data_IF_235552532385
#
_entry.id   IF_235552532385
#
_cell.length_a   1.000
_cell.length_b   1.000
_cell.length_c   1.000
_cell.angle_alpha   90.00
_cell.angle_beta   90.00
_cell.angle_gamma   90.00
#
_symmetry.space_group_name_H-M   'P 1'
#
loop_
_entity.id
_entity.type
_entity.pdbx_description
1 polymer ?
#
# COMPACT_ATOMS: atom_id res chain seq x y z
N UNK A 1 6.42 -6.08 20.91
CA UNK A 1 5.61 -6.58 21.23
C UNK A 1 5.27 -6.49 22.58
N UNK A 2 6.24 -6.71 23.22
CA UNK A 2 5.86 -6.96 24.98
C UNK A 2 5.04 -5.68 25.89
N UNK A 3 5.32 -4.73 25.22
CA UNK A 3 4.83 -3.32 25.45
C UNK A 3 3.53 -3.15 24.94
N UNK A 4 3.05 -4.21 24.43
CA UNK A 4 1.36 -3.69 23.82
C UNK A 4 0.87 -3.71 22.60
N UNK A 5 2.01 -3.32 22.03
CA UNK A 5 1.73 -2.40 20.74
C UNK A 5 1.81 -3.66 19.61
N UNK A 6 0.84 -3.24 18.62
CA UNK A 6 0.47 -4.39 17.38
C UNK A 6 0.63 -3.39 16.14
N UNK A 7 0.81 -1.79 15.92
CA UNK A 7 1.54 -1.37 15.10
C UNK A 7 2.32 -0.59 15.33
N UNK A 8 3.50 -1.08 13.92
CA UNK A 8 5.03 -0.89 14.44
C UNK A 8 5.27 0.52 12.96
N UNK A 9 5.66 1.62 13.45
CA UNK A 9 6.03 2.47 11.95
C UNK A 9 7.17 2.71 12.24
N UNK A 10 8.04 3.13 10.93
CA UNK A 10 9.33 3.31 10.41
C UNK A 10 9.47 4.41 9.21
N UNK A 11 9.59 5.55 9.65
CA UNK A 11 9.88 6.58 8.32
C UNK A 11 10.98 6.76 8.43
N UNK A 12 11.94 5.63 7.99
CA UNK A 12 13.09 5.61 7.55
C UNK A 12 13.18 4.24 6.45
N UNK A 13 14.18 4.40 5.82
CA UNK A 13 14.82 3.37 4.68
C UNK A 13 16.18 3.75 4.03
N UNK A 14 16.92 2.99 3.87
CA UNK A 14 18.25 3.00 2.64
C UNK A 14 17.78 3.01 1.47
N UNK A 15 18.50 4.18 0.50
CA UNK A 15 18.51 4.46 -1.19
C UNK A 15 19.62 3.54 -1.39
N UNK A 16 20.75 2.91 -0.71
CA UNK A 16 21.99 2.30 -1.18
C UNK A 16 21.37 0.84 -2.79
N UNK A 17 20.38 0.30 -2.43
CA UNK A 17 20.24 -0.94 -2.72
C UNK A 17 18.82 -0.68 -3.43
N UNK A 18 18.31 0.22 -4.47
CA UNK A 18 16.76 0.19 -4.35
C UNK A 18 16.16 -0.89 -5.24
N UNK A 19 14.88 -0.64 -4.42
CA UNK A 19 14.20 -2.40 -5.16
C UNK A 19 14.57 -3.73 -4.58
N UNK A 20 15.64 -3.76 -3.95
CA UNK A 20 16.03 -4.72 -3.39
C UNK A 20 15.65 -5.73 -1.89
N UNK A 21 15.68 -6.64 -1.91
CA UNK A 21 15.06 -7.38 -0.86
C UNK A 21 16.05 -7.94 -0.25
N UNK A 22 17.23 -6.84 0.54
CA UNK A 22 18.21 -7.40 1.43
C UNK A 22 18.25 -7.75 3.02
N UNK A 23 18.90 -8.04 3.46
CA UNK A 23 18.82 -8.97 4.83
C UNK A 23 18.16 -7.79 5.69
N UNK A 24 17.94 -6.83 5.49
CA UNK A 24 17.14 -5.97 6.59
C UNK A 24 15.59 -6.32 6.22
N UNK A 25 15.63 -6.44 4.65
CA UNK A 25 13.60 -6.74 4.57
C UNK A 25 13.77 -8.10 4.50
N UNK A 26 14.82 -9.17 4.66
CA UNK A 26 14.16 -10.39 5.33
C UNK A 26 14.10 -10.58 6.42
N UNK A 27 15.20 -9.41 7.38
CA UNK A 27 14.68 -9.83 9.12
C UNK A 27 13.25 -9.12 9.23
N UNK A 28 12.83 -8.02 8.78
CA UNK A 28 11.36 -7.57 8.87
C UNK A 28 9.89 -8.35 8.28
N UNK A 29 10.73 -9.66 7.10
CA UNK A 29 9.27 -10.44 6.84
C UNK A 29 9.53 -11.61 8.27
N UNK A 30 10.87 -12.03 8.79
CA UNK A 30 10.62 -12.95 9.79
C UNK A 30 10.10 -12.83 10.95
N UNK A 31 10.53 -10.90 11.14
CA UNK A 31 9.80 -10.78 12.40
C UNK A 31 8.03 -10.86 12.43
N UNK A 32 7.72 -10.49 11.37
CA UNK A 32 6.33 -10.38 10.87
C UNK A 32 5.74 -11.73 10.79
N UNK A 33 6.43 -12.48 10.16
CA UNK A 33 5.89 -14.30 10.24
C UNK A 33 5.89 -14.48 11.49
N UNK A 34 6.86 -14.66 12.44
CA UNK A 34 6.84 -15.29 13.94
C UNK A 34 6.03 -14.37 14.83
N UNK A 35 5.51 -12.72 14.06
CA UNK A 35 4.06 -11.87 15.36
C UNK A 35 2.84 -11.69 14.51
N UNK A 36 2.21 -12.63 14.06
CA UNK A 36 1.08 -12.82 13.07
C UNK A 36 -0.05 -11.54 13.48
N UNK A 37 -0.18 -11.33 14.46
CA UNK A 37 -0.71 -9.82 14.54
C UNK A 37 -0.58 -8.35 14.65
N UNK A 38 1.02 -8.31 14.26
CA UNK A 38 1.69 -7.23 14.27
C UNK A 38 1.50 -6.61 12.85
N UNK A 39 0.77 -5.32 12.58
CA UNK A 39 1.54 -4.85 11.53
C UNK A 39 2.56 -4.02 11.44
N UNK A 40 3.93 -3.80 10.54
CA UNK A 40 4.75 -3.36 10.14
C UNK A 40 4.94 -2.23 9.13
N UNK A 41 4.55 -0.79 9.42
CA UNK A 41 4.51 0.29 8.05
C UNK A 41 6.17 0.54 7.94
N UNK A 42 6.90 0.78 6.83
CA UNK A 42 8.05 1.65 6.51
C UNK A 42 7.52 2.81 5.19
N UNK A 43 8.16 3.43 5.29
CA UNK A 43 8.06 4.80 4.50
C UNK A 43 8.70 3.86 3.28
N UNK A 44 8.53 4.19 1.99
CA UNK A 44 8.72 3.52 0.54
C UNK A 44 10.06 4.19 0.12
N UNK A 45 10.13 5.06 0.34
CA UNK A 45 12.01 6.38 -0.18
C UNK A 45 11.22 7.69 -0.31
N UNK A 46 12.20 8.48 -0.51
CA UNK A 46 12.12 9.77 -1.25
C UNK A 46 12.89 9.90 -2.18
N UNK A 47 13.12 8.64 -3.14
CA UNK A 47 13.88 8.53 -4.36
C UNK A 47 13.50 8.93 -5.74
N UNK A 48 12.61 9.05 -5.49
CA UNK A 48 11.28 9.06 -7.41
C UNK A 48 12.26 10.23 -8.03
N UNK A 49 12.76 10.18 -9.05
CA UNK A 49 13.41 11.08 -10.16
C UNK A 49 12.37 10.63 -11.35
N UNK A 50 12.23 11.64 -12.12
CA UNK A 50 12.64 11.47 -13.56
C UNK A 50 13.40 12.06 -14.65
N UNK A 51 14.62 10.70 -14.80
CA UNK A 51 15.99 10.25 -15.09
C UNK A 51 15.50 10.52 -16.49
N UNK A 52 14.91 10.25 -17.15
CA UNK A 52 14.79 10.13 -18.91
C UNK A 52 14.27 11.08 -19.51
N UNK A 53 13.59 12.17 -18.86
CA UNK A 53 12.66 13.39 -18.24
C UNK A 53 11.90 13.41 -19.79
N UNK A 54 11.29 12.56 -19.72
CA UNK A 54 9.57 12.26 -19.91
C UNK A 54 8.41 12.87 -19.36
N UNK A 55 8.68 13.63 -18.09
CA UNK A 55 7.46 14.25 -17.15
C UNK A 55 6.93 13.01 -16.28
N UNK A 56 7.14 11.98 -16.12
CA UNK A 56 6.86 10.89 -15.44
C UNK A 56 8.18 10.60 -14.33
N UNK A 57 7.61 10.34 -13.49
CA UNK A 57 8.40 9.44 -12.18
C UNK A 57 8.77 8.23 -12.67
N UNK A 58 10.53 8.03 -12.64
CA UNK A 58 10.66 6.60 -13.04
C UNK A 58 10.48 5.50 -11.89
N UNK A 59 10.51 3.98 -12.27
CA UNK A 59 10.16 2.51 -11.11
C UNK A 59 11.20 2.33 -10.58
N UNK A 60 11.39 1.73 -9.90
CA UNK A 60 12.42 1.22 -8.93
C UNK A 60 12.88 1.45 -8.21
N UNK A 61 12.70 2.54 -7.34
CA UNK A 61 13.39 3.56 -6.18
C UNK A 61 12.79 3.73 -4.77
N UNK A 62 12.46 1.97 -4.60
CA UNK A 62 11.70 1.62 -2.98
C UNK A 62 12.95 1.31 -2.68
N UNK A 63 13.09 2.17 -1.39
CA UNK A 63 13.63 1.98 -0.19
C UNK A 63 14.33 0.71 0.35
N UNK A 64 14.64 0.02 1.02
CA UNK A 64 14.67 -0.95 2.21
C UNK A 64 14.73 -0.25 3.39
N UNK A 65 13.51 -0.69 4.61
CA UNK A 65 13.36 -2.01 4.82
C UNK A 65 11.85 -2.35 4.04
N UNK A 66 11.30 -0.99 3.32
CA UNK A 66 10.38 -0.95 2.61
C UNK A 66 10.14 -1.75 1.70
N UNK A 67 11.06 -2.38 0.99
CA UNK A 67 11.09 -3.77 0.19
C UNK A 67 10.70 -5.46 1.02
N UNK A 68 10.70 -5.17 2.02
CA UNK A 68 10.18 -6.18 2.51
C UNK A 68 8.83 -6.52 2.27
N UNK A 69 8.36 -8.11 2.07
CA UNK A 69 7.17 -8.41 1.78
C UNK A 69 5.92 -8.42 2.80
N UNK A 70 5.92 -8.68 3.46
CA UNK A 70 5.31 -8.63 4.95
C UNK A 70 4.70 -7.16 5.47
N UNK A 71 5.65 -6.32 5.08
CA UNK A 71 5.43 -4.99 5.78
C UNK A 71 4.18 -3.93 4.61
N UNK A 72 3.59 -2.90 5.13
CA UNK A 72 2.95 -2.41 4.84
C UNK A 72 3.79 -0.80 4.14
N UNK A 73 4.20 -1.08 3.08
CA UNK A 73 5.16 0.15 2.46
C UNK A 73 3.90 1.01 1.90
N UNK A 74 4.48 2.42 2.59
CA UNK A 74 3.66 3.54 2.29
C UNK A 74 4.32 4.90 1.81
N UNK A 75 4.07 4.97 0.45
CA UNK A 75 4.38 6.32 -0.52
C UNK A 75 3.41 7.49 0.28
N UNK A 76 3.73 8.32 -0.76
CA UNK A 76 3.21 10.07 -0.50
C UNK A 76 2.47 10.40 -1.59
N UNK A 77 0.67 10.57 -1.71
CA UNK A 77 0.47 11.21 -2.11
C UNK A 77 0.46 12.66 -1.73
N UNK A 78 0.01 13.67 -2.98
CA UNK A 78 -0.29 15.26 -2.12
C UNK A 78 -1.20 15.35 -1.30
N UNK A 79 -1.37 16.31 -0.20
CA UNK A 79 -2.16 17.29 0.70
C UNK A 79 -2.75 17.98 -0.38
N UNK A 80 -3.95 18.79 -0.29
CA UNK A 80 -4.46 19.82 -0.64
C UNK A 80 -4.84 20.98 0.72
N UNK A 81 -3.37 21.91 0.23
CA UNK A 81 -3.21 22.99 0.86
C UNK A 81 -2.65 24.23 0.28
N UNK A 82 -3.63 25.46 0.30
CA UNK A 82 -2.88 26.62 -0.23
C UNK A 82 -2.23 27.18 0.86
N UNK A 83 -2.15 27.38 2.15
CA UNK A 83 -0.63 27.84 2.93
C UNK A 83 0.04 27.18 3.55
N UNK A 84 0.89 27.89 4.16
CA UNK A 84 2.47 27.23 4.66
C UNK A 84 3.24 26.48 3.95
N UNK A 85 4.18 26.18 4.54
CA UNK A 85 5.46 25.13 3.83
C UNK A 85 5.93 25.40 2.14
N UNK A 86 5.84 24.87 1.93
CA UNK A 86 6.44 25.19 -0.03
C UNK A 86 5.31 25.36 -0.80
N UNK A 87 4.82 26.58 -1.24
CA UNK A 87 4.13 27.18 -1.95
C UNK A 87 4.82 27.12 -3.20
N UNK A 88 5.66 26.79 -3.75
CA UNK A 88 6.03 27.09 -5.32
C UNK A 88 6.28 26.29 -6.25
N UNK A 89 6.32 26.27 -7.40
CA UNK A 89 6.19 25.00 -8.77
C UNK A 89 7.23 24.08 -8.17
N UNK A 90 7.28 22.83 -8.75
CA UNK A 90 8.62 21.92 -8.57
C UNK A 90 9.98 22.30 -9.19
N UNK A 91 9.57 23.73 -10.28
CA UNK A 91 10.60 24.63 -11.08
C UNK A 91 11.59 24.90 -10.18
N UNK A 92 11.32 25.91 -8.87
CA UNK A 92 11.75 27.10 -7.67
C UNK A 92 12.47 25.41 -7.22
N UNK A 93 12.07 24.54 -6.95
CA UNK A 93 12.50 23.79 -5.66
C UNK A 93 14.51 23.52 -6.10
N UNK A 94 15.54 23.56 -5.14
CA UNK A 94 16.58 23.49 -5.23
C UNK A 94 16.85 22.40 -6.39
N UNK A 95 16.38 20.92 -6.20
CA UNK A 95 16.55 20.11 -7.26
C UNK A 95 15.62 20.08 -8.08
N UNK A 96 14.93 20.56 -8.69
CA UNK A 96 13.74 20.55 -9.33
C UNK A 96 14.04 20.43 -10.86
N UNK A 97 14.74 20.84 -11.49
CA UNK A 97 15.26 21.45 -12.92
C UNK A 97 16.29 19.97 -12.89
N UNK A 98 17.15 19.01 -11.47
CA UNK A 98 17.93 18.26 -12.07
C UNK A 98 16.98 16.97 -12.28
N UNK A 99 16.40 16.68 -11.03
CA UNK A 99 15.51 15.71 -11.10
C UNK A 99 13.83 15.58 -11.48
N UNK A 100 13.18 16.75 -11.78
CA UNK A 100 11.89 17.06 -12.45
C UNK A 100 11.78 17.80 -13.09
N UNK A 101 12.60 17.89 -14.64
CA UNK A 101 12.84 18.91 -15.57
C UNK A 101 11.91 18.64 -16.68
N UNK A 102 11.18 17.46 -16.47
CA UNK A 102 10.23 18.05 -18.06
C UNK A 102 8.40 17.92 -17.08
N UNK A 103 7.35 18.86 -18.11
CA UNK A 103 6.23 18.62 -18.23
C UNK A 103 5.68 17.58 -18.23
N UNK A 104 4.63 17.65 -17.19
CA UNK A 104 3.73 18.40 -16.35
C UNK A 104 4.43 18.43 -14.79
N UNK A 105 5.41 17.67 -14.28
CA UNK A 105 5.95 17.69 -12.82
C UNK A 105 6.82 19.42 -12.64
N UNK A 106 7.30 20.06 -13.74
CA UNK A 106 8.50 20.98 -13.91
C UNK A 106 7.50 22.05 -13.73
N UNK A 107 6.33 22.28 -13.72
CA UNK A 107 5.03 23.96 -13.59
C UNK A 107 4.45 23.30 -12.08
N UNK A 108 4.43 21.77 -11.88
CA UNK A 108 3.05 21.77 -10.75
C UNK A 108 3.58 22.01 -9.70
N UNK A 109 2.04 22.46 -9.05
CA UNK A 109 2.67 22.65 -7.54
C UNK A 109 2.65 21.64 -6.57
N UNK A 110 3.47 21.17 -5.52
CA UNK A 110 3.25 20.12 -4.41
C UNK A 110 2.49 19.49 -3.31
N UNK A 111 1.23 20.63 -3.53
CA UNK A 111 -0.07 20.13 -2.47
C UNK A 111 -0.93 20.70 -2.99
N UNK A 112 -1.51 20.63 -4.47
CA UNK A 112 -2.75 21.33 -4.63
C UNK A 112 -3.71 20.04 -5.30
N UNK A 113 -3.36 18.86 -5.54
CA UNK A 113 -4.40 17.87 -6.33
C UNK A 113 -4.10 16.34 -4.94
N UNK A 114 -5.02 15.99 -4.14
CA UNK A 114 -5.49 14.57 -3.57
C UNK A 114 -4.88 13.49 -4.52
N UNK A 115 -5.29 13.57 -5.48
CA UNK A 115 -4.87 12.67 -6.40
C UNK A 115 -3.88 12.53 -7.31
N UNK A 116 -2.83 13.70 -6.99
CA UNK A 116 -1.56 13.16 -7.31
C UNK A 116 -0.77 12.79 -6.71
N UNK A 117 0.72 11.56 -7.27
CA UNK A 117 1.56 11.13 -6.32
C UNK A 117 2.59 12.36 -6.19
N UNK A 118 3.17 12.21 -4.94
CA UNK A 118 3.92 13.25 -4.65
C UNK A 118 5.39 12.99 -5.57
N UNK A 119 6.32 13.90 -6.44
CA UNK A 119 7.29 13.62 -7.65
C UNK A 119 8.18 13.20 -7.01
N UNK A 120 8.56 12.97 -5.72
CA UNK A 120 9.74 12.47 -4.73
C UNK A 120 9.23 11.23 -3.82
N UNK A 121 8.18 10.83 -4.19
CA UNK A 121 7.80 9.56 -3.96
C UNK A 121 8.27 8.14 -4.71
N UNK A 122 9.24 7.42 -4.01
CA UNK A 122 9.76 6.39 -4.20
C UNK A 122 8.55 5.14 -5.20
N UNK A 123 8.69 4.68 -6.42
CA UNK A 123 7.85 4.23 -7.24
C UNK A 123 8.47 2.54 -7.17
N UNK A 124 7.98 1.40 -7.14
CA UNK A 124 8.32 0.36 -7.70
C UNK A 124 8.57 0.30 -8.65
N UNK A 125 7.97 -1.53 -9.21
CA UNK A 125 8.34 -2.61 -8.70
C UNK A 125 9.55 -2.69 -7.79
N UNK A 126 9.52 -3.66 -6.83
CA UNK A 126 10.90 -3.74 -6.53
C UNK A 126 11.73 -4.44 -7.68
N UNK A 127 12.88 -5.18 -7.20
CA UNK A 127 13.91 -5.47 -8.50
C UNK A 127 13.17 -6.96 -9.05
N UNK A 128 12.48 -7.84 -7.98
CA UNK A 128 11.82 -8.55 -8.30
C UNK A 128 10.38 -8.97 -8.78
N UNK A 129 10.03 -7.39 -9.00
CA UNK A 129 9.23 -7.18 -9.26
C UNK A 129 7.29 -7.27 -8.73
N UNK A 130 8.03 -7.28 -7.42
CA UNK A 130 6.61 -6.82 -6.61
C UNK A 130 5.91 -5.86 -6.72
N UNK A 131 4.52 -5.44 -6.60
CA UNK A 131 4.16 -4.11 -6.62
C UNK A 131 4.59 -3.50 -4.85
N UNK A 132 5.08 -2.40 -4.97
CA UNK A 132 5.40 -1.45 -4.37
C UNK A 132 5.26 0.36 -4.38
N UNK A 133 5.04 0.94 -3.57
CA UNK A 133 4.60 0.83 -2.23
C UNK A 133 3.16 -0.04 -2.35
N UNK A 134 2.38 -0.38 -1.29
CA UNK A 134 1.16 -0.69 -1.73
C UNK A 134 0.47 0.19 -1.10
N UNK A 135 0.18 1.45 -0.48
CA UNK A 135 -0.64 2.16 -0.54
C UNK A 135 0.55 3.70 0.05
N UNK A 136 -0.71 4.48 -0.68
CA UNK A 136 -0.29 6.37 -0.17
C UNK A 136 -1.02 7.09 0.84
N UNK A 137 -0.39 7.76 1.34
CA UNK A 137 -1.06 8.75 2.19
C UNK A 137 -0.74 10.20 1.69
N UNK A 138 -1.38 11.21 2.44
CA UNK A 138 -1.40 12.42 1.78
C UNK A 138 0.16 12.80 2.84
N UNK A 139 1.33 13.45 1.76
CA UNK A 139 2.96 13.39 2.46
C UNK A 139 3.26 15.10 2.05
N UNK A 140 3.37 15.54 1.52
CA UNK A 140 3.16 16.93 0.97
C UNK A 140 2.76 18.11 1.87
N UNK A 141 3.23 19.00 2.35
CA UNK A 141 3.20 20.08 3.11
C UNK A 141 2.28 19.22 4.89
N UNK A 142 2.51 18.73 4.97
CA UNK A 142 2.31 17.73 6.43
C UNK A 142 2.23 18.95 8.00
N UNK A 143 1.32 19.34 8.21
CA UNK A 143 1.85 20.46 9.56
C UNK A 143 1.59 19.21 10.56
N UNK A 144 2.60 19.28 11.25
CA UNK A 144 2.98 18.35 12.83
C UNK A 144 3.77 19.02 13.80
N UNK A 145 3.91 18.15 14.92
CA UNK A 145 4.26 18.78 16.25
C UNK A 145 5.90 18.91 15.94
N UNK A 146 6.31 20.34 16.16
CA UNK A 146 7.58 21.12 16.37
C UNK A 146 8.52 20.38 17.70
N UNK A 147 9.92 19.79 17.49
CA UNK A 147 10.65 19.95 18.62
C UNK A 147 10.89 20.93 19.26
N UNK A 148 10.84 21.09 20.76
CA UNK A 148 11.09 21.89 21.50
C UNK A 148 12.86 22.28 21.88
N UNK A 149 13.75 20.94 21.24
CA UNK A 149 14.84 20.59 21.15
C UNK A 149 15.81 22.12 20.68
N UNK A 150 16.47 23.06 21.43
CA UNK A 150 17.38 23.88 20.61
C UNK A 150 17.98 23.54 19.06
N UNK A 151 17.84 24.07 18.53
CA UNK A 151 18.20 24.01 17.07
C UNK A 151 17.53 22.78 16.02
N UNK A 152 16.07 22.77 16.85
CA UNK A 152 15.26 21.77 15.69
C UNK A 152 15.19 22.83 14.13
N UNK A 153 14.93 21.73 13.13
CA UNK A 153 14.85 22.44 11.84
C UNK A 153 13.70 22.82 11.86
N UNK A 154 13.94 23.68 10.81
CA UNK A 154 12.19 24.57 10.42
C UNK A 154 11.62 23.28 9.15
N UNK A 155 12.46 22.67 9.05
CA UNK A 155 12.13 21.80 7.92
C UNK A 155 11.74 21.90 6.39
N UNK A 156 10.31 22.28 6.30
CA UNK A 156 9.84 22.80 4.89
C UNK A 156 8.92 24.15 5.23
N UNK A 157 9.20 24.36 6.72
CA UNK A 157 9.06 25.88 7.19
C UNK A 157 8.04 26.08 8.50
N UNK A 158 8.13 26.70 9.35
CA UNK A 158 7.90 27.03 10.69
C UNK A 158 6.09 27.66 10.57
N UNK A 159 5.25 27.02 11.03
CA UNK A 159 3.93 27.10 11.68
C UNK A 159 4.00 28.54 12.96
N UNK A 160 4.34 28.02 14.06
CA UNK A 160 4.44 28.67 14.95
C UNK A 160 5.83 27.86 15.84
N UNK A 161 5.62 28.20 17.30
CA UNK A 161 6.23 27.84 17.90
C UNK A 161 6.27 25.75 17.87
N UNK A 162 4.73 25.09 18.48
CA UNK A 162 4.45 24.24 18.30
C UNK A 162 4.39 23.03 17.55
N UNK A 163 4.37 23.76 16.05
CA UNK A 163 4.03 23.41 14.60
C UNK A 163 4.90 23.64 13.34
N UNK A 164 5.01 22.37 12.61
CA UNK A 164 6.25 23.06 11.40
C UNK A 164 5.57 22.12 10.64
N UNK A 165 5.74 22.65 9.04
CA UNK A 165 5.46 21.84 7.79
C UNK A 165 6.79 20.70 7.63
N UNK A 166 6.18 19.80 7.15
CA UNK A 166 7.07 18.66 6.29
C UNK A 166 6.50 17.96 5.09
N UNK A 167 6.85 17.21 4.39
CA UNK A 167 6.86 16.17 3.30
C UNK A 167 8.13 15.49 3.56
N UNK A 168 7.42 14.26 2.81
CA UNK A 168 8.40 12.48 2.53
C UNK A 168 7.09 11.91 2.55
N UNK A 169 7.91 10.68 2.30
CA UNK A 169 7.16 9.36 2.38
C UNK A 169 6.65 8.99 4.14
N UNK A 170 8.19 9.94 4.91
CA UNK A 170 8.12 9.95 6.28
C UNK A 170 7.05 10.89 6.32
N UNK A 171 6.64 10.97 6.21
CA UNK A 171 5.04 11.98 6.75
C UNK A 171 3.53 11.19 6.32
N UNK A 172 3.77 10.56 5.20
CA UNK A 172 2.38 9.63 4.68
C UNK A 172 2.50 8.40 5.27
N UNK A 173 3.44 7.61 6.08
CA UNK A 173 3.57 6.44 7.25
C UNK A 173 3.02 6.97 8.41
N UNK A 174 3.16 7.67 8.86
CA UNK A 174 2.53 7.88 10.59
C UNK A 174 1.39 8.45 10.25
N UNK A 175 0.96 8.98 9.34
CA UNK A 175 -0.66 9.07 9.12
C UNK A 175 -1.39 8.11 8.67
N UNK A 176 -0.71 7.19 7.68
CA UNK A 176 -1.29 5.59 7.52
C UNK A 176 -0.88 4.98 8.88
N UNK A 177 -0.34 4.74 9.73
CA UNK A 177 0.08 4.14 10.99
C UNK A 177 -1.35 4.79 11.78
N UNK A 178 -1.86 5.97 11.98
CA UNK A 178 -2.95 6.13 12.76
C UNK A 178 -4.06 5.76 12.22
N UNK A 179 -4.08 5.73 10.98
CA UNK A 179 -4.96 5.12 9.88
C UNK A 179 -5.43 3.39 10.25
N UNK A 180 -4.38 2.93 10.67
CA UNK A 180 -4.04 1.55 10.68
C UNK A 180 -5.02 0.99 12.18
N UNK A 181 -4.40 2.43 13.06
CA UNK A 181 -4.85 2.06 14.50
C UNK A 181 -6.84 2.15 14.83
N UNK A 182 -7.14 2.97 13.87
CA UNK A 182 -8.31 3.12 13.50
C UNK A 182 -9.24 1.77 12.83
N UNK A 183 -8.65 1.49 11.72
CA UNK A 183 -8.83 0.44 11.07
C UNK A 183 -9.07 -1.10 11.95
N UNK A 184 -8.14 -0.93 13.14
CA UNK A 184 -7.92 -2.41 14.12
C UNK A 184 -8.97 -1.92 15.12
N UNK A 185 -9.28 -0.77 15.33
CA UNK A 185 -10.51 -0.60 16.58
C UNK A 185 -11.70 -1.10 16.07
N UNK A 186 -12.07 -0.48 14.27
CA UNK A 186 -13.03 -1.20 13.62
C UNK A 186 -13.14 -2.67 13.21
N UNK A 187 -12.09 -3.23 13.29
CA UNK A 187 -11.79 -4.81 12.95
C UNK A 187 -12.65 -5.26 14.86
N UNK A 188 -12.01 -4.37 15.75
CA UNK A 188 -12.35 -5.16 17.02
C UNK A 188 -13.54 -4.77 17.65
N UNK A 189 -13.80 -3.79 17.01
CA UNK A 189 -15.10 -3.41 17.56
C UNK A 189 -16.78 -3.42 16.89
N UNK A 190 -16.41 -3.06 15.73
CA UNK A 190 -17.06 -3.10 15.04
C UNK A 190 -17.67 -4.18 13.93
N UNK A 191 -16.31 -5.17 13.86
CA UNK A 191 -16.45 -6.38 13.21
C UNK A 191 -16.43 -7.34 13.91
N UNK A 192 -16.24 -6.95 15.31
CA UNK A 192 -15.89 -8.34 16.30
C UNK A 192 -15.39 -9.10 16.34
N UNK A 193 -14.63 -8.78 15.57
CA UNK A 193 -13.03 -9.86 15.21
C UNK A 193 -11.94 -9.44 16.28
N UNK A 194 -11.79 -10.17 18.26
CA UNK A 194 -10.92 -9.57 18.63
C UNK A 194 -9.51 -9.47 18.34
N UNK A 195 -8.73 -10.19 18.16
CA UNK A 195 -7.52 -10.45 17.38
C UNK A 195 -7.16 -10.21 16.17
N UNK A 196 -7.45 -8.95 15.54
CA UNK A 196 -7.13 -9.64 13.39
C UNK A 196 -5.57 -9.25 13.63
N UNK A 197 -5.14 -10.55 12.88
CA UNK A 197 -3.83 -10.54 12.02
C UNK A 197 -3.70 -9.49 11.74
N UNK A 198 -1.90 -9.02 11.55
CA UNK A 198 -1.16 -7.90 11.02
C UNK A 198 -1.84 -7.97 9.51
N UNK A 199 -1.99 -9.02 8.59
CA UNK A 199 -2.12 -9.47 7.43
C UNK A 199 -3.80 -9.00 7.23
N UNK A 200 -5.09 -8.97 8.38
CA UNK A 200 -6.22 -9.13 8.42
C UNK A 200 -5.83 -7.09 8.02
N UNK A 201 -5.67 -6.85 9.15
CA UNK A 201 -5.37 -5.23 9.19
C UNK A 201 -4.75 -5.20 7.71
N UNK A 202 -3.61 -5.02 7.39
CA UNK A 202 -3.17 -4.60 5.71
C UNK A 202 -4.30 -5.09 5.26
N UNK A 203 -5.13 -6.16 4.96
CA UNK A 203 -6.15 -6.60 4.15
C UNK A 203 -7.11 -5.49 4.18
N UNK A 204 -7.14 -5.06 4.89
CA UNK A 204 -8.53 -4.11 5.17
C UNK A 204 -8.35 -2.46 5.10
N UNK A 205 -6.93 -2.38 5.28
CA UNK A 205 -6.28 -0.66 4.63
C UNK A 205 -5.97 -0.75 3.44
N UNK A 206 -5.83 -2.19 2.83
CA UNK A 206 -5.96 -2.52 0.83
C UNK A 206 -7.35 -1.98 0.32
N UNK A 207 -8.40 -3.05 1.13
CA UNK A 207 -9.55 -3.09 0.36
C UNK A 207 -9.99 -1.81 0.10
N UNK A 208 -9.86 -1.08 1.55
CA UNK A 208 -10.54 0.38 1.70
C UNK A 208 -9.90 1.83 1.13
N UNK A 209 -8.87 0.82 0.33
CA UNK A 209 -8.11 2.52 -0.02
C UNK A 209 -9.10 3.21 -1.65
N UNK A 210 -8.32 3.93 -1.85
CA UNK A 210 -9.16 4.90 -3.40
C UNK A 210 -8.26 4.35 -4.00
N UNK A 211 -8.48 4.15 -5.82
CA UNK A 211 -7.95 4.33 -6.68
C UNK A 211 -8.16 6.16 -7.23
N UNK A 212 -6.96 6.38 -7.45
CA UNK A 212 -6.13 7.81 -7.63
C UNK A 212 -6.49 7.84 -9.01
N UNK A 213 -5.96 6.07 -10.37
CA UNK A 213 -6.36 6.75 -11.62
C UNK A 213 -7.49 7.38 -12.00
N UNK A 214 -7.05 8.65 -13.12
CA UNK A 214 -5.71 8.94 -13.67
C UNK A 214 -4.81 9.36 -13.24
N UNK A 215 -4.52 10.05 -12.14
CA UNK A 215 -3.97 11.12 -11.40
C UNK A 215 -3.95 12.47 -11.48
N UNK A 216 -2.94 13.63 -10.77
CA UNK A 216 -3.49 14.73 -11.26
C UNK A 216 -3.04 15.49 -12.27
N UNK A 217 -2.46 14.40 -13.63
CA UNK A 217 -2.49 15.16 -15.05
C UNK A 217 -3.58 14.54 -15.73
N UNK A 218 -4.43 13.81 -15.20
CA UNK A 218 -5.58 13.16 -16.69
C UNK A 218 -4.96 11.74 -17.18
N UNK A 219 -5.79 11.39 -18.21
CA UNK A 219 -5.61 10.57 -19.43
C UNK A 219 -4.51 11.15 -20.37
N UNK A 220 -3.44 11.31 -20.20
CA UNK A 220 -2.48 11.82 -21.23
C UNK A 220 -1.31 10.71 -22.05
N UNK A 221 -1.37 9.57 -21.14
CA UNK A 221 -0.87 8.33 -21.99
C UNK A 221 1.30 8.87 -21.27
N UNK A 222 1.91 7.77 -21.43
CA UNK A 222 3.11 7.38 -20.92
C UNK A 222 4.27 9.04 -21.34
N UNK A 223 4.12 8.84 -22.92
CA UNK A 223 4.95 9.25 -23.61
C UNK A 223 4.49 11.18 -23.76
N UNK A 224 3.48 11.68 -22.45
CA UNK A 224 3.18 13.14 -22.54
C UNK A 224 2.82 13.40 -20.61
N UNK A 225 3.64 12.50 -19.87
CA UNK A 225 3.41 12.14 -18.44
C UNK A 225 2.50 12.16 -17.53
N UNK A 226 1.94 11.28 -18.18
CA UNK A 226 0.81 10.19 -17.40
C UNK A 226 1.76 9.80 -16.30
N UNK A 227 1.06 10.27 -15.04
CA UNK A 227 1.21 9.56 -13.59
C UNK A 227 1.06 8.19 -13.27
N UNK A 228 -0.11 7.87 -13.21
CA UNK A 228 -1.06 6.85 -13.39
C UNK A 228 -1.30 6.03 -14.57
N UNK A 229 -0.80 5.32 -15.00
CA UNK A 229 -1.02 4.46 -16.35
C UNK A 229 -1.94 3.65 -16.31
N UNK A 230 -2.40 2.98 -15.36
CA UNK A 230 -3.22 1.74 -15.16
C UNK A 230 -4.07 2.37 -13.66
N UNK A 231 -5.49 1.76 -13.96
CA UNK A 231 -6.00 1.38 -12.48
C UNK A 231 -5.35 0.66 -11.60
N UNK A 232 -5.33 0.68 -10.13
CA UNK A 232 -4.87 -0.19 -8.90
C UNK A 232 -5.07 -1.52 -9.30
N UNK A 233 -4.17 -2.51 -8.78
CA UNK A 233 -2.86 -2.13 -7.91
C UNK A 233 -1.69 -1.35 -9.25
N UNK A 234 -1.08 -0.72 -8.78
CA UNK A 234 0.29 -0.45 -9.84
C UNK A 234 1.46 -0.04 -8.98
N UNK A 235 2.39 0.38 -9.94
CA UNK A 235 3.96 0.41 -9.15
C UNK A 235 4.04 1.86 -8.77
N UNK A 236 2.91 3.28 -8.32
CA UNK A 236 3.02 4.38 -8.28
C UNK A 236 2.52 4.49 -7.11
N UNK A 237 0.58 4.02 -7.33
CA UNK A 237 -0.28 4.58 -5.78
C UNK A 237 -0.47 3.00 -5.11
N UNK A 238 0.56 1.57 -5.34
CA UNK A 238 0.00 0.61 -4.74
C UNK A 238 -1.40 0.26 -5.08
N UNK A 239 -2.18 -0.05 -4.03
CA UNK A 239 -3.46 -0.29 -3.75
C UNK A 239 -4.57 1.40 -3.78
N UNK A 240 -3.98 2.15 -4.01
CA UNK A 240 -4.84 3.39 -3.90
C UNK A 240 -4.24 4.12 -2.44
N UNK A 241 -4.59 5.38 -1.94
CA UNK A 241 -4.88 5.98 -0.93
C UNK A 241 -5.66 5.87 0.13
N UNK A 242 -5.00 5.16 1.47
CA UNK A 242 -5.72 5.35 2.46
C UNK A 242 -7.08 6.36 2.60
N UNK A 243 -8.01 5.58 2.97
CA UNK A 243 -9.19 6.43 3.30
C UNK A 243 -10.16 5.55 4.64
N UNK A 244 -9.98 6.79 5.68
CA UNK A 244 -10.45 6.42 6.92
C UNK A 244 -12.41 6.37 6.71
N UNK A 245 -12.82 7.06 5.91
CA UNK A 245 -14.25 6.93 5.53
C UNK A 245 -14.99 5.84 5.38
N UNK A 246 -13.98 5.40 4.37
CA UNK A 246 -14.49 4.22 3.82
C UNK A 246 -14.25 2.83 4.84
N UNK A 247 -13.09 2.91 5.86
CA UNK A 247 -12.82 2.33 6.90
C UNK A 247 -13.92 2.43 8.22
N UNK A 248 -14.51 3.41 8.04
CA UNK A 248 -15.44 3.62 8.78
C UNK A 248 -17.31 3.16 8.57
N UNK A 249 -17.12 3.18 7.30
CA UNK A 249 -18.67 2.89 6.69
C UNK A 249 -18.70 1.23 6.10
N UNK A 250 -17.35 0.33 6.56
CA UNK A 250 -17.19 -0.46 6.57
C UNK A 250 -18.50 -2.00 7.71
N UNK A 251 -19.30 -2.37 6.69
CA UNK A 251 -20.32 -3.29 7.68
C UNK A 251 -20.34 -4.68 6.79
N UNK A 252 -20.98 -5.64 8.11
CA UNK A 252 -21.07 -7.18 7.96
C UNK A 252 -22.30 -7.42 6.88
N UNK A 253 -23.12 -6.60 6.25
CA UNK A 253 -23.62 -6.98 5.41
C UNK A 253 -23.26 -7.15 4.31
N UNK A 254 -22.42 -6.15 3.52
CA UNK A 254 -21.64 -6.17 2.39
C UNK A 254 -20.53 -6.57 2.15
N UNK A 255 -19.60 -6.47 3.56
CA UNK A 255 -18.05 -6.83 3.56
C UNK A 255 -17.75 -7.85 4.86
N UNK A 256 -17.13 -8.94 4.21
CA UNK A 256 -16.69 -10.06 4.77
C UNK A 256 -15.65 -10.12 4.73
N UNK A 257 -14.96 -10.66 6.31
CA UNK A 257 -13.65 -10.75 6.88
C UNK A 257 -13.53 -12.10 6.96
N UNK A 258 -12.52 -12.90 6.30
CA UNK A 258 -11.88 -14.15 6.82
C UNK A 258 -9.87 -13.84 7.50
N UNK A 259 -9.78 -14.32 8.85
CA UNK A 259 -8.55 -14.29 9.12
C UNK A 259 -8.11 -15.70 9.50
N UNK A 260 -7.84 -16.68 8.63
CA UNK A 260 -8.10 -18.02 8.70
C UNK A 260 -5.75 -17.99 9.00
N UNK A 261 -5.92 -18.41 10.59
CA UNK A 261 -4.81 -18.34 10.96
C UNK A 261 -4.30 -19.95 11.16
N UNK A 262 -5.25 -20.75 11.18
CA UNK A 262 -4.30 -22.19 10.26
C UNK A 262 -3.46 -21.99 8.91
N UNK A 263 -4.12 -21.34 8.34
CA UNK A 263 -3.19 -21.26 6.48
C UNK A 263 -3.98 -22.48 5.81
N UNK A 264 -3.49 -22.80 4.72
CA UNK A 264 -3.67 -23.93 3.41
C UNK A 264 -1.91 -24.12 3.37
N UNK A 265 -2.20 -25.47 3.44
CA UNK A 265 -0.88 -26.08 2.45
C UNK A 265 -0.98 -26.55 1.24
N UNK A 266 0.01 -26.92 0.61
CA UNK A 266 0.21 -27.22 -0.96
C UNK A 266 -0.80 -28.01 -1.79
N UNK A 267 -1.88 -27.57 -2.27
CA UNK A 267 -3.00 -27.92 -3.18
C UNK A 267 -4.38 -27.87 -2.22
N UNK A 268 -4.11 -27.36 -1.00
CA UNK A 268 -5.18 -27.41 -0.52
C UNK A 268 -5.95 -25.93 -0.33
N UNK A 269 -7.42 -25.85 -0.41
CA UNK A 269 -8.25 -24.85 -1.24
C UNK A 269 -9.27 -24.72 0.36
N UNK A 270 -9.80 -22.69 0.37
CA UNK A 270 -10.53 -22.54 0.92
C UNK A 270 -11.11 -21.71 0.29
N UNK A 271 -12.77 -21.79 0.21
CA UNK A 271 -13.88 -20.85 -0.76
C UNK A 271 -14.84 -20.60 0.06
N UNK A 272 -15.49 -19.75 -0.32
CA UNK A 272 -16.36 -19.11 -0.02
C UNK A 272 -17.57 -18.36 -1.02
N UNK A 273 -18.77 -18.88 -1.20
CA UNK A 273 -19.91 -18.09 -2.18
C UNK A 273 -20.49 -16.62 -1.76
N UNK A 274 -20.42 -16.17 -3.18
CA UNK A 274 -21.28 -14.56 -2.99
C UNK A 274 -22.31 -14.92 -3.83
N UNK A 275 -23.30 -14.38 -3.58
CA UNK A 275 -24.86 -13.96 -4.46
C UNK A 275 -24.63 -12.98 -4.57
N UNK A 276 -24.89 -13.16 -6.04
CA UNK A 276 -25.45 -11.47 -6.57
C UNK A 276 -26.66 -12.02 -7.44
N UNK A 277 -28.00 -11.17 -6.75
CA UNK A 277 -29.36 -10.80 -7.09
C UNK A 277 -29.70 -10.31 -8.61
N UNK A 278 -29.05 -9.43 -8.33
CA UNK A 278 -29.00 -8.34 -9.80
C UNK A 278 -27.83 -8.17 -9.82
N UNK A 279 -27.39 -7.24 -11.06
CA UNK A 279 -25.84 -6.86 -11.65
C UNK A 279 -25.33 -6.15 -10.28
N UNK A 280 -24.12 -6.02 -10.59
CA UNK A 280 -23.09 -5.61 -9.14
C UNK A 280 -21.79 -5.85 -9.36
N UNK A 281 -20.99 -5.49 -8.38
CA UNK A 281 -19.32 -5.34 -8.43
C UNK A 281 -19.06 -6.20 -7.00
N UNK A 282 -17.70 -6.96 -7.52
CA UNK A 282 -17.20 -7.79 -6.00
C UNK A 282 -15.38 -7.41 -6.12
N UNK A 283 -15.12 -6.54 -4.62
CA UNK A 283 -13.67 -6.44 -4.72
C UNK A 283 -13.34 -7.33 -3.75
N UNK A 284 -12.18 -8.27 -3.91
CA UNK A 284 -11.83 -9.31 -3.08
C UNK A 284 -10.15 -8.67 -2.77
N UNK A 285 -9.64 -8.95 -1.72
CA UNK A 285 -7.97 -8.93 -1.27
C UNK A 285 -7.69 -9.85 -0.63
N UNK A 286 -6.90 -10.72 -0.51
CA UNK A 286 -6.02 -11.80 -0.15
C UNK A 286 -4.76 -10.77 0.20
N UNK A 287 -4.60 -11.01 1.40
CA UNK A 287 -2.65 -10.97 2.19
C UNK A 287 -2.44 -11.86 2.90
N UNK A 288 -1.14 -12.30 2.66
CA UNK A 288 -0.41 -13.49 4.10
C UNK A 288 0.85 -12.88 4.00
N UNK A 289 1.47 -13.24 5.99
CA UNK A 289 2.85 -12.84 5.88
C UNK A 289 3.55 -14.30 5.50
N UNK A 290 3.96 -14.08 4.48
CA UNK A 290 5.25 -15.07 4.04
C UNK A 290 6.15 -15.63 4.79
N UNK A 291 6.50 -16.84 4.20
CA UNK A 291 7.89 -16.54 4.96
C UNK A 291 8.99 -15.88 4.95
N UNK A 292 10.03 -15.59 5.43
CA UNK A 292 11.18 -14.87 4.91
C UNK A 292 11.90 -15.13 3.73
N UNK A 293 12.46 -14.54 2.52
CA UNK A 293 13.13 -14.97 1.91
C UNK A 293 14.55 -15.08 1.96
N UNK A 294 15.58 -15.94 1.24
CA UNK A 294 17.07 -15.81 1.90
C UNK A 294 17.16 -14.08 0.98
N UNK A 295 18.35 -13.62 1.84
CA UNK A 295 18.19 -11.99 1.00
C UNK A 295 19.09 -12.09 -0.55
N UNK A 296 18.80 -11.00 -1.22
CA UNK A 296 19.07 -11.09 -2.85
C UNK A 296 18.72 -12.00 -3.57
N UNK A 297 17.70 -13.21 -2.95
CA UNK A 297 16.96 -13.96 -4.10
C UNK A 297 16.10 -13.09 -5.49
N UNK A 298 16.65 -13.85 -6.42
CA UNK A 298 15.74 -13.32 -7.02
C UNK A 298 14.61 -12.82 -7.59
N UNK A 299 13.89 -13.91 -6.92
CA UNK A 299 12.21 -13.51 -6.41
C UNK A 299 12.03 -13.89 -5.05
N UNK A 300 11.35 -12.88 -4.22
CA UNK A 300 11.19 -12.84 -2.77
C UNK A 300 10.49 -14.07 -2.33
N UNK A 301 9.37 -14.41 -3.33
CA UNK A 301 7.96 -14.51 -2.64
C UNK A 301 8.81 -16.08 -2.70
N UNK A 302 7.95 -17.10 -1.28
CA UNK A 302 8.45 -17.90 -0.74
C UNK A 302 7.03 -19.15 -0.60
N UNK A 303 6.14 -18.92 -0.17
CA UNK A 303 5.10 -19.45 -0.49
C UNK A 303 4.34 -18.24 -1.23
N UNK A 304 3.11 -19.36 -2.24
CA UNK A 304 2.49 -18.69 -3.17
C UNK A 304 1.12 -19.26 -2.98
N UNK A 305 0.22 -18.04 -2.29
CA UNK A 305 -1.37 -18.53 -2.51
C UNK A 305 -2.43 -17.52 -4.02
N UNK A 306 -3.16 -18.36 -4.39
CA UNK A 306 -3.40 -17.74 -5.92
C UNK A 306 -5.42 -17.64 -4.91
N UNK A 307 -5.87 -16.70 -5.47
CA UNK A 307 -7.03 -16.20 -5.45
C UNK A 307 -7.96 -16.27 -6.85
N UNK A 308 -8.81 -17.27 -6.73
CA UNK A 308 -9.70 -17.14 -8.36
C UNK A 308 -11.60 -16.75 -7.71
N UNK A 309 -12.52 -16.28 -8.77
CA UNK A 309 -13.33 -15.85 -8.79
C UNK A 309 -13.70 -16.91 -10.28
N UNK A 310 -15.12 -18.12 -9.72
CA UNK A 310 -15.59 -18.33 -11.07
C UNK A 310 -16.83 -18.39 -10.36
N UNK A 311 -18.34 -18.43 -11.67
CA UNK A 311 -19.21 -18.10 -11.43
C UNK A 311 -19.74 -17.67 -12.92
N UNK A 312 -21.21 -16.70 -13.04
CA UNK A 312 -21.39 -16.55 -14.69
C UNK A 312 -20.18 -15.90 -15.21
N UNK A 313 -19.28 -14.97 -13.87
CA UNK A 313 -17.76 -14.51 -14.68
C UNK A 313 -16.68 -15.24 -14.00
N UNK A 314 -15.97 -15.24 -14.81
CA UNK A 314 -14.24 -15.54 -14.23
C UNK A 314 -13.59 -15.52 -13.96
N UNK A 315 -12.25 -14.88 -13.02
CA UNK A 315 -11.43 -13.89 -12.69
C UNK A 315 -10.80 -14.82 -11.80
N UNK A 316 -9.48 -13.71 -11.87
CA UNK A 316 -8.07 -14.11 -10.84
C UNK A 316 -7.23 -14.48 -11.87
N UNK A 317 -6.07 -13.90 -10.75
CA UNK A 317 -4.12 -13.83 -11.19
C UNK A 317 -3.11 -14.77 -11.15
N UNK A 318 -2.55 -15.55 -11.78
CA UNK A 318 -1.84 -16.28 -11.76
C UNK A 318 -0.73 -15.31 -10.85
N UNK A 319 -0.74 -14.64 -9.82
CA UNK A 319 0.20 -13.40 -9.66
C UNK A 319 1.18 -14.78 -8.68
N UNK A 320 2.80 -14.59 -9.26
CA UNK A 320 4.03 -15.07 -8.53
C UNK A 320 5.22 -14.47 -8.21
N UNK A 321 4.60 -13.23 -7.72
CA UNK A 321 5.18 -11.96 -7.05
C UNK A 321 4.92 -11.56 -5.75
N UNK A 322 3.71 -11.20 -5.97
CA UNK A 322 3.14 -10.57 -4.63
C UNK A 322 2.37 -11.56 -4.04
N UNK A 323 2.55 -11.12 -2.12
CA UNK A 323 1.90 -11.68 -1.38
C UNK A 323 0.66 -11.26 -1.02
N UNK A 324 0.12 -9.85 -1.99
CA UNK A 324 -1.01 -9.15 -1.76
C UNK A 324 -2.03 -9.81 -3.16
N UNK A 325 -2.75 -10.00 -3.19
CA UNK A 325 -4.10 -10.07 -4.38
C UNK A 325 -5.13 -9.43 -4.73
N UNK A 326 -5.52 -9.24 -5.69
CA UNK A 326 -6.98 -8.18 -5.33
C UNK A 326 -7.91 -8.78 -7.11
N UNK A 327 -9.09 -9.19 -6.59
CA UNK A 327 -10.30 -9.37 -7.46
C UNK A 327 -10.66 -7.85 -7.67
N UNK A 328 -11.28 -6.59 -8.45
CA UNK A 328 -11.87 -5.96 -8.29
C UNK A 328 -12.61 -5.95 -9.53
N UNK A 329 -14.12 -6.14 -10.11
CA UNK A 329 -14.63 -6.66 -10.80
C UNK A 329 -16.18 -5.81 -10.70
N UNK A 330 -16.54 -4.99 -11.76
CA UNK A 330 -17.71 -4.34 -11.87
C UNK A 330 -18.78 -4.73 -12.76
N UNK A 331 -20.17 -4.35 -12.90
CA UNK A 331 -20.59 -4.86 -13.87
C UNK A 331 -20.98 -6.45 -14.12
N UNK A 332 -20.82 -6.94 -13.19
CA UNK A 332 -20.78 -8.68 -12.83
C UNK A 332 -22.06 -8.98 -12.76
N UNK A 333 -22.71 -9.82 -14.05
CA UNK A 333 -24.07 -11.00 -14.06
C UNK A 333 -24.66 -10.82 -12.50
N UNK A 334 -25.86 -10.90 -12.24
CA UNK A 334 -26.47 -11.80 -11.14
C UNK A 334 -25.84 -13.01 -11.02
N UNK A 335 -26.15 -14.00 -10.29
CA UNK A 335 -25.81 -15.16 -10.13
C UNK A 335 -24.71 -15.47 -8.67
N UNK A 336 -24.68 -16.46 -8.96
CA UNK A 336 -23.35 -17.12 -7.48
C UNK A 336 -21.94 -17.72 -8.31
N UNK A 337 -21.08 -16.70 -7.45
CA UNK A 337 -20.18 -16.97 -7.64
C UNK A 337 -19.09 -17.60 -6.60
N UNK A 338 -18.67 -18.10 -6.88
CA UNK A 338 -17.25 -18.16 -5.81
C UNK A 338 -15.50 -18.31 -5.63
N UNK A 339 -15.68 -17.54 -4.56
CA UNK A 339 -13.88 -16.92 -4.66
C UNK A 339 -13.13 -17.98 -3.57
N UNK A 340 -12.31 -18.92 -4.69
CA UNK A 340 -11.60 -19.45 -3.81
C UNK A 340 -9.91 -18.85 -3.67
N UNK A 341 -9.48 -19.55 -2.75
CA UNK A 341 -7.76 -19.29 -1.97
C UNK A 341 -7.16 -20.67 -2.14
N UNK A 342 -6.34 -20.77 -2.98
CA UNK A 342 -5.64 -22.15 -3.25
C UNK A 342 -4.37 -22.03 -2.84
N UNK A 343 -3.67 -22.54 -1.79
CA UNK A 343 -2.20 -23.00 -1.61
C UNK A 343 -1.43 -23.61 -2.78
N UNK A 344 -1.34 -22.67 -4.39
CA UNK A 344 -0.59 -23.42 -4.66
C UNK A 344 0.74 -23.76 -4.83
N UNK A 345 1.98 -23.20 -3.98
CA UNK A 345 3.28 -23.53 -3.69
C UNK A 345 3.26 -23.14 -2.31
N UNK A 346 3.38 -24.34 -0.93
CA UNK A 346 3.78 -23.75 0.24
C UNK A 346 5.47 -24.79 0.63
N UNK A 347 5.97 -24.21 0.27
CA UNK A 347 6.94 -25.11 0.73
C UNK A 347 7.81 -24.60 2.26
N UNK A 348 6.92 -23.42 2.75
CA UNK A 348 7.84 -23.21 4.46
C UNK A 348 6.49 -22.72 5.05
N UNK A 349 5.32 -23.10 4.96
CA UNK A 349 4.27 -22.62 6.22
C UNK A 349 4.77 -23.03 7.59
N UNK A 350 3.67 -22.36 8.68
CA UNK A 350 3.64 -23.17 9.97
C UNK A 350 3.13 -24.27 9.84
N UNK A 351 3.63 -25.33 10.32
CA UNK A 351 3.09 -26.55 10.42
C UNK A 351 2.95 -27.05 8.88
N UNK A 352 3.57 -26.37 7.69
CA UNK A 352 3.27 -27.09 6.60
C UNK A 352 2.23 -26.14 5.66
N UNK A 353 1.71 -25.10 6.32
CA UNK A 353 0.45 -23.97 5.97
C UNK A 353 0.54 -22.81 6.07
N UNK A 354 -0.22 -21.50 5.21
CA UNK A 354 0.14 -20.45 4.89
C UNK A 354 -1.04 -20.18 5.36
N UNK A 355 -0.62 -19.52 6.71
CA UNK A 355 -1.97 -18.59 7.18
C UNK A 355 -2.52 -17.25 6.26
N UNK A 356 -3.47 -16.81 5.96
CA UNK A 356 -4.13 -15.80 5.11
C UNK A 356 -5.25 -14.74 5.28
N UNK A 357 -5.09 -14.09 5.14
CA UNK A 357 -6.35 -13.13 5.45
C UNK A 357 -7.48 -12.46 4.35
N UNK A 358 -8.68 -12.61 4.36
CA UNK A 358 -9.28 -12.08 2.99
C UNK A 358 -10.40 -11.16 3.28
N UNK A 359 -10.50 -10.38 2.46
CA UNK A 359 -11.71 -9.10 3.50
C UNK A 359 -12.45 -8.94 1.44
N UNK A 360 -13.49 -9.15 1.46
CA UNK A 360 -14.12 -9.04 0.42
C UNK A 360 -15.56 -8.54 0.24
N UNK A 361 -15.76 -7.67 -0.54
CA UNK A 361 -17.05 -7.26 -0.54
C UNK A 361 -18.60 -7.05 -1.57
N UNK A 362 -19.54 -7.80 -1.71
CA UNK A 362 -20.47 -7.73 -2.91
C UNK A 362 -21.48 -6.77 -2.62
N UNK A 363 -21.41 -5.96 -3.76
CA UNK A 363 -22.61 -4.95 -3.65
C UNK A 363 -23.16 -4.71 -4.93
N UNK A 364 -24.84 -4.82 -4.78
CA UNK A 364 -25.92 -5.02 -6.20
C UNK A 364 -25.75 -3.72 -6.29
N UNK A 365 -25.84 -2.93 -8.00
CA UNK A 365 -26.36 -2.06 -8.38
C UNK A 365 -28.03 -0.95 -7.96
#
# INVERSE_FOLDING_TARGET
>A
YAAGARIHSNSWGSPRNLGAYDSMASSVDEYIFNNPDMLVLFAAGNSGTDMDKDGRVDAGSVCSPGTAKNALTVGASENVTATGGIQVPVSKLRTGKDSWGAEPIFSSVISDNANGVAMFSSRGPTLDGRTKPEIVAPGTNILSTRSHVAGASELWGAYNADYVWAGGTSMATPLTAGGAAVARQVLQEKMKIATPSGALLKATLLHTAVDMFPGQYGELGASQGQELLTRRPNSDEGYGRIDLNRVAQLDLATTQFVDNKTGLGQGEKAAVTITLSKPGAILANLVYADAPASPDASVALVNDLDMTLSGPQSAGSLDRKNNNEVIELSNLPAGTYTLTVEGFKVPLGKNGKQPYALVYTAREN
#
